data_IF_914611306991
#
_entry.id   IF_914611306991
#
_cell.length_a   1.000
_cell.length_b   1.000
_cell.length_c   1.000
_cell.angle_alpha   90.00
_cell.angle_beta   90.00
_cell.angle_gamma   90.00
#
_symmetry.space_group_name_H-M   'P 1'
#
loop_
_entity.id
_entity.type
_entity.pdbx_description
1 polymer ?
#
# COMPACT_ATOMS: atom_id res chain seq x y z
N UNK A 1 18.82 16.76 -11.94
CA UNK A 1 18.52 16.11 -10.77
C UNK A 1 17.10 16.25 -10.08
N UNK A 2 16.41 15.44 -10.66
CA UNK A 2 14.39 15.06 -10.07
C UNK A 2 15.11 15.28 -8.37
N UNK A 3 15.01 15.93 -7.80
CA UNK A 3 14.85 15.46 -6.37
C UNK A 3 14.01 14.36 -5.84
N UNK A 4 14.26 13.37 -4.87
CA UNK A 4 13.33 12.78 -4.07
C UNK A 4 12.65 13.74 -3.83
N UNK A 5 11.33 13.69 -3.61
CA UNK A 5 10.29 14.20 -3.06
C UNK A 5 10.44 13.69 -2.11
N UNK A 6 10.35 14.65 -1.11
CA UNK A 6 9.57 14.12 0.62
C UNK A 6 8.21 14.52 -0.03
N UNK A 7 7.46 13.60 -0.99
CA UNK A 7 6.25 13.86 -1.73
C UNK A 7 5.40 12.47 -1.06
N UNK A 8 3.95 13.10 -1.24
CA UNK A 8 3.17 12.26 -0.42
C UNK A 8 2.84 11.16 -1.94
N UNK A 9 2.66 9.92 -0.93
CA UNK A 9 2.55 8.46 -2.12
C UNK A 9 1.14 8.05 -1.93
N UNK A 10 0.28 7.62 -3.21
CA UNK A 10 -1.22 7.18 -3.16
C UNK A 10 -1.25 6.09 -3.48
N UNK A 11 -1.82 5.06 -2.91
CA UNK A 11 -1.72 3.42 -3.63
C UNK A 11 -2.78 2.84 -2.93
N UNK A 12 -2.81 1.21 -3.91
CA UNK A 12 -4.38 1.29 -4.10
C UNK A 12 -3.43 -0.88 -3.94
N UNK A 13 -3.88 -1.23 -2.52
CA UNK A 13 -3.54 -2.65 -2.23
C UNK A 13 -4.02 -3.39 -3.13
N UNK A 14 -3.51 -4.43 -3.46
CA UNK A 14 -3.74 -5.35 -4.07
C UNK A 14 -3.46 -6.76 -3.44
N UNK A 15 -4.30 -8.15 -4.08
CA UNK A 15 -4.11 -9.33 -3.18
C UNK A 15 -4.10 -9.63 -1.81
N UNK A 16 -3.75 -10.65 -1.45
CA UNK A 16 -4.17 -11.51 -0.04
C UNK A 16 -5.60 -12.00 -0.08
N UNK A 17 -5.57 -12.78 0.66
CA UNK A 17 -6.84 -13.92 0.73
C UNK A 17 -8.02 -12.95 1.80
N UNK A 18 -9.47 -12.49 0.89
CA UNK A 18 -10.32 -11.63 1.81
C UNK A 18 -10.03 -9.89 1.36
N UNK A 19 -9.16 -9.85 0.62
CA UNK A 19 -9.48 -8.26 -0.44
C UNK A 19 -10.31 -8.61 -1.69
N UNK A 20 -11.30 -7.59 -1.78
CA UNK A 20 -11.74 -7.49 -3.36
C UNK A 20 -10.71 -6.48 -3.85
N UNK A 21 -10.87 -6.97 -5.59
CA UNK A 21 -9.71 -6.02 -6.50
C UNK A 21 -10.30 -4.42 -5.86
N UNK A 22 -9.10 -3.45 -5.74
CA UNK A 22 -8.98 -2.22 -5.29
C UNK A 22 -9.61 -1.32 -6.55
N UNK A 23 -10.51 -0.79 -5.95
CA UNK A 23 -11.34 0.35 -6.69
C UNK A 23 -10.50 1.84 -6.63
N UNK A 24 -10.79 2.78 -7.38
CA UNK A 24 -9.96 3.84 -7.37
C UNK A 24 -10.39 4.47 -5.85
N UNK A 25 -11.70 4.24 -5.24
CA UNK A 25 -11.76 5.29 -3.73
C UNK A 25 -10.75 4.86 -2.89
N UNK A 26 -10.65 3.50 -3.10
CA UNK A 26 -9.73 2.53 -1.80
C UNK A 26 -8.58 3.08 -2.00
N UNK A 27 -7.73 4.41 -2.71
CA UNK A 27 -6.86 5.18 -2.79
C UNK A 27 -6.13 5.54 -1.43
N UNK A 28 -4.80 5.28 -1.28
CA UNK A 28 -4.52 5.52 0.53
C UNK A 28 -3.55 6.26 0.04
N UNK A 29 -3.63 7.56 1.12
CA UNK A 29 -2.33 8.43 0.84
C UNK A 29 -1.30 7.67 2.00
N UNK A 30 -0.15 7.88 1.62
CA UNK A 30 1.24 7.97 2.91
C UNK A 30 1.98 9.01 2.81
N UNK A 31 2.61 9.38 3.59
CA UNK A 31 3.26 10.91 3.81
C UNK A 31 4.85 10.33 3.02
N UNK A 32 5.06 9.12 3.20
CA UNK A 32 5.92 8.50 2.00
C UNK A 32 6.03 7.24 2.27
N UNK A 33 7.43 6.72 1.01
CA UNK A 33 7.36 4.84 0.83
C UNK A 33 7.90 4.15 2.11
N UNK A 34 8.36 4.54 3.37
CA UNK A 34 8.77 3.86 3.98
C UNK A 34 7.60 4.00 4.33
N UNK A 35 6.42 4.35 4.96
CA UNK A 35 5.64 4.62 5.49
C UNK A 35 4.65 3.19 4.89
N UNK A 36 4.29 3.16 3.94
CA UNK A 36 4.15 2.23 3.06
C UNK A 36 4.67 0.91 3.67
N UNK A 37 5.71 0.89 3.18
CA UNK A 37 6.90 -0.31 3.44
C UNK A 37 6.37 -1.07 4.57
N UNK A 38 6.56 0.17 5.82
CA UNK A 38 6.37 -0.33 6.94
C UNK A 38 4.90 -1.33 7.40
N UNK A 39 3.65 -0.06 6.63
CA UNK A 39 2.28 -0.52 6.95
C UNK A 39 2.40 -2.37 6.28
N UNK A 40 3.01 -2.64 5.06
CA UNK A 40 2.85 -3.90 4.41
C UNK A 40 3.73 -4.95 5.38
N UNK A 41 4.90 -4.20 5.95
CA UNK A 41 5.88 -5.64 6.74
C UNK A 41 5.08 -5.61 8.30
N UNK A 42 4.15 -4.55 8.60
CA UNK A 42 3.71 -4.84 9.54
C UNK A 42 2.65 -5.88 9.60
N UNK A 43 1.80 -6.18 8.65
CA UNK A 43 0.67 -6.66 8.98
C UNK A 43 1.23 -7.95 8.40
N UNK A 44 2.61 -7.92 7.36
CA UNK A 44 2.80 -9.21 7.24
C UNK A 44 3.55 -10.48 8.75
N UNK A 45 4.38 -9.22 9.61
CA UNK A 45 4.53 -9.91 10.40
C UNK A 45 3.93 -10.33 11.97
N UNK A 46 2.37 -9.79 12.21
CA UNK A 46 1.28 -9.96 13.22
C UNK A 46 1.31 -11.30 12.65
N UNK A 47 0.45 -11.82 11.36
CA UNK A 47 -0.10 -13.31 10.75
C UNK A 47 -0.71 -13.09 11.34
N UNK A 48 -1.76 -11.89 11.73
CA UNK A 48 -2.99 -12.07 12.18
C UNK A 48 -4.17 -10.91 11.64
N UNK A 49 -5.35 -11.24 11.79
CA UNK A 49 -5.97 -9.57 11.93
C UNK A 49 -5.93 -8.80 12.46
N UNK A 50 -5.40 -7.98 12.07
CA UNK A 50 -4.96 -6.44 12.85
C UNK A 50 -5.83 -5.46 12.46
N UNK A 51 -6.66 -4.83 13.33
CA UNK A 51 -6.63 -3.62 12.77
C UNK A 51 -5.40 -2.51 12.10
N UNK A 52 -5.98 -1.72 11.38
CA UNK A 52 -5.18 -1.01 10.49
C UNK A 52 -6.02 0.69 10.15
N UNK A 53 -4.94 1.66 10.88
CA UNK A 53 -5.59 3.04 9.93
C UNK A 53 -5.81 2.77 8.13
N UNK A 54 -6.59 3.80 7.85
CA UNK A 54 -6.01 3.89 6.58
C UNK A 54 -6.49 5.27 6.06
N UNK A 55 -5.62 6.41 5.21
CA UNK A 55 -6.31 7.94 5.08
C UNK A 55 -7.01 7.50 3.77
N UNK A 56 -7.88 7.16 3.25
CA UNK A 56 -7.85 7.48 1.99
C UNK A 56 -8.48 8.96 1.65
N UNK A 57 -7.96 8.89 0.13
CA UNK A 57 -7.93 10.19 -0.33
C UNK A 57 -9.08 10.69 -0.78
N UNK A 58 -10.27 10.04 -1.48
CA UNK A 58 -11.88 10.02 -1.71
C UNK A 58 -12.97 9.57 -0.67
N UNK A 59 -12.67 9.27 0.34
CA UNK A 59 -13.52 8.76 1.06
C UNK A 59 -12.92 8.88 2.93
N UNK A 60 -14.21 8.85 4.20
CA UNK A 60 -13.63 9.31 4.99
C UNK A 60 -12.43 8.66 5.45
N UNK A 61 -11.53 8.68 6.49
CA UNK A 61 -10.53 8.16 7.15
C UNK A 61 -10.93 6.74 7.85
N UNK A 62 -10.42 5.83 7.73
CA UNK A 62 -11.12 4.58 8.57
C UNK A 62 -9.88 3.44 9.52
N UNK A 63 -10.27 3.19 10.73
CA UNK A 63 -9.76 1.79 11.07
C UNK A 63 -10.41 0.58 10.48
N UNK A 64 -9.68 -0.41 10.27
CA UNK A 64 -9.96 -1.64 9.90
C UNK A 64 -9.77 -2.77 10.09
N UNK A 65 -10.61 -3.58 10.03
CA UNK A 65 -9.79 -4.89 10.98
C UNK A 65 -9.14 -5.62 9.49
N UNK A 66 -8.33 -5.97 9.11
CA UNK A 66 -7.56 -6.44 8.15
C UNK A 66 -7.17 -7.65 8.10
N UNK A 67 -7.04 -8.53 7.32
CA UNK A 67 -7.28 -9.96 7.44
C UNK A 67 -5.36 -9.79 6.73
N UNK A 68 -4.38 -11.39 7.58
CA UNK A 68 -3.23 -11.20 7.55
C UNK A 68 -2.94 -10.91 5.35
N UNK A 69 -1.64 -10.25 5.75
CA UNK A 69 -1.30 -10.42 4.12
C UNK A 69 -0.01 -11.07 4.26
N UNK A 70 -0.10 -12.15 2.74
CA UNK A 70 1.06 -12.82 2.39
C UNK A 70 2.30 -11.86 1.07
N UNK A 71 2.81 -13.31 0.36
CA UNK A 71 3.49 -13.17 -0.94
C UNK A 71 2.76 -12.23 -1.90
N UNK A 72 1.24 -12.78 -2.01
CA UNK A 72 0.38 -12.58 -3.04
C UNK A 72 -0.11 -10.95 -2.60
N UNK A 73 0.11 -10.30 -1.49
CA UNK A 73 -0.35 -9.22 -1.23
C UNK A 73 0.89 -8.24 -1.75
N UNK A 74 0.17 -6.57 -2.80
CA UNK A 74 1.15 -5.84 -2.73
C UNK A 74 0.26 -4.21 -2.75
N UNK A 75 1.08 -3.24 -2.89
CA UNK A 75 0.76 -2.14 -2.82
C UNK A 75 1.30 -1.33 -4.40
N UNK A 76 0.61 -1.25 -5.10
CA UNK A 76 0.73 -0.14 -6.56
C UNK A 76 0.72 1.34 -5.72
N UNK A 77 1.77 2.14 -6.25
CA UNK A 77 2.06 2.84 -5.56
C UNK A 77 2.09 4.19 -7.06
N UNK A 78 1.97 5.57 -6.81
CA UNK A 78 1.66 6.86 -7.38
C UNK A 78 1.93 7.86 -7.05
N UNK A 79 2.60 8.66 -7.90
CA UNK A 79 3.39 10.29 -7.23
C UNK A 79 2.13 11.28 -7.46
N UNK A 80 0.79 10.40 -8.17
CA UNK A 80 -0.15 11.89 -8.09
C UNK A 80 -1.89 11.27 -7.02
N UNK A 81 -2.33 11.77 -6.95
CA UNK A 81 -4.14 10.84 -6.99
C UNK A 81 -4.76 10.76 -8.00
N UNK A 82 -4.68 11.31 -8.91
CA UNK A 82 -5.38 11.72 -10.03
C UNK A 82 -5.10 11.13 -11.29
N UNK A 83 -3.77 10.25 -10.70
CA UNK A 83 -2.53 9.61 -12.29
C UNK A 83 -3.25 7.98 -12.07
N UNK A 84 -3.86 7.51 -12.03
CA UNK A 84 -4.09 6.20 -11.57
C UNK A 84 -3.82 5.09 -13.17
N UNK A 85 -3.37 5.33 -14.05
CA UNK A 85 -3.59 4.63 -15.28
C UNK A 85 -2.11 3.75 -15.52
N UNK A 86 -1.19 3.96 -14.70
CA UNK A 86 -0.47 3.61 -14.43
C UNK A 86 0.71 3.86 -13.81
N UNK A 87 1.19 2.31 -12.66
CA UNK A 87 1.93 3.35 -11.23
C UNK A 87 3.64 3.15 -11.44
N UNK A 88 3.75 4.33 -10.71
CA UNK A 88 4.82 4.50 -10.66
C UNK A 88 5.98 3.63 -9.67
N UNK A 89 5.41 2.67 -8.76
CA UNK A 89 6.23 2.04 -8.16
C UNK A 89 5.45 0.94 -7.63
N UNK A 90 5.91 -0.87 -7.46
CA UNK A 90 4.87 -1.23 -6.20
C UNK A 90 5.80 -1.88 -5.13
N UNK A 91 5.23 -2.10 -4.48
CA UNK A 91 5.83 -2.34 -3.17
C UNK A 91 5.49 -4.46 -3.08
N UNK A 92 5.97 -5.23 -2.83
CA UNK A 92 5.53 -6.70 -2.97
C UNK A 92 6.70 -6.84 -1.32
N UNK A 93 6.11 -8.20 -0.80
CA UNK A 93 6.41 -9.30 0.17
C UNK A 93 7.50 -10.40 -0.84
N UNK A 94 9.07 -10.31 -0.44
CA UNK A 94 9.69 -11.10 -0.88
C UNK A 94 9.60 -11.78 0.08
N UNK A 95 10.36 -13.52 -0.73
CA UNK A 95 10.44 -15.09 0.57
C UNK A 95 11.44 -14.15 1.92
N UNK A 96 10.23 -14.62 3.10
CA UNK A 96 10.65 -14.94 4.34
C UNK A 96 9.88 -13.25 5.06
N UNK A 97 9.51 -12.50 4.32
CA UNK A 97 8.71 -10.87 4.84
C UNK A 97 9.63 -10.22 4.25
N UNK A 98 10.39 -9.90 3.65
CA UNK A 98 11.74 -9.42 3.00
C UNK A 98 10.80 -7.87 2.10
N UNK A 99 10.20 -6.50 2.40
CA UNK A 99 9.31 -5.95 2.01
C UNK A 99 10.25 -5.08 0.79
N UNK A 100 10.33 -5.30 -0.88
CA UNK A 100 10.81 -4.53 -1.98
C UNK A 100 9.91 -4.10 -2.76
N UNK A 101 10.53 -2.74 -2.60
CA UNK A 101 10.12 -1.22 -3.89
C UNK A 101 10.93 -2.18 -5.21
N UNK A 102 9.59 -2.00 -6.09
CA UNK A 102 10.18 -1.59 -7.90
C UNK A 102 9.85 -0.35 -8.30
N UNK A 103 10.24 -0.09 -9.61
CA UNK A 103 9.86 1.23 -10.19
C UNK A 103 9.16 0.20 -11.50
N UNK A 104 8.13 0.18 -12.02
CA UNK A 104 6.90 0.01 -12.79
C UNK A 104 7.77 0.65 -14.05
#
# INVERSE_FOLDING_TARGET
MRGLSVGRWYGLWHGGTGYSPPQPEDLEEFANLAEAHAKLADRHRYGYWQPSHFAFTHREAADVLTPCVGEDCEITLYGSADGLDYPDRRICLGPRGGVRAERC
#
